data_IF_130669222028
#
_entry.id   IF_130669222028
#
_cell.length_a   1.000
_cell.length_b   1.000
_cell.length_c   1.000
_cell.angle_alpha   90.00
_cell.angle_beta   90.00
_cell.angle_gamma   90.00
#
_symmetry.space_group_name_H-M   'P 1'
#
loop_
_entity.id
_entity.type
_entity.pdbx_description
1 polymer ?
#
# COMPACT_ATOMS: atom_id res chain seq x y z
N UNK A 1 17.33 -40.05 -62.84
CA UNK A 1 16.49 -39.54 -62.74
C UNK A 1 16.05 -39.98 -61.00
N UNK A 2 16.34 -38.61 -60.26
CA UNK A 2 16.19 -38.46 -58.58
C UNK A 2 15.31 -38.20 -57.77
N UNK A 3 14.69 -38.98 -57.53
CA UNK A 3 13.44 -37.84 -56.51
C UNK A 3 14.00 -36.94 -55.34
N UNK A 4 13.56 -35.96 -55.84
CA UNK A 4 13.16 -34.54 -54.99
C UNK A 4 12.63 -34.60 -54.02
N UNK A 5 12.29 -34.58 -52.83
CA UNK A 5 11.12 -34.60 -51.79
C UNK A 5 11.43 -33.58 -50.93
N UNK A 6 10.35 -32.42 -50.93
CA UNK A 6 10.81 -30.91 -50.30
C UNK A 6 10.34 -31.54 -48.38
N UNK A 7 11.12 -30.95 -47.86
CA UNK A 7 10.88 -31.45 -46.12
C UNK A 7 10.52 -30.51 -45.78
N UNK A 8 9.13 -29.90 -45.45
CA UNK A 8 8.44 -29.27 -44.62
C UNK A 8 9.16 -29.07 -43.06
N UNK A 9 9.32 -27.62 -42.90
CA UNK A 9 10.42 -27.24 -41.81
C UNK A 9 8.69 -26.65 -41.34
N UNK A 10 7.52 -27.12 -40.27
CA UNK A 10 7.23 -27.03 -39.70
C UNK A 10 7.56 -25.97 -38.32
N UNK A 11 6.79 -24.73 -38.18
CA UNK A 11 7.50 -24.07 -37.50
C UNK A 11 6.63 -24.00 -36.03
N UNK A 12 6.89 -24.66 -35.14
CA UNK A 12 6.18 -25.14 -34.21
C UNK A 12 5.52 -23.51 -33.23
N UNK A 13 4.74 -22.92 -33.14
CA UNK A 13 4.65 -21.59 -32.42
C UNK A 13 4.33 -22.15 -30.84
N UNK A 14 5.74 -22.45 -30.31
CA UNK A 14 5.14 -22.64 -28.39
C UNK A 14 3.99 -21.33 -27.93
N UNK A 15 3.47 -21.89 -27.35
CA UNK A 15 2.46 -21.07 -26.54
C UNK A 15 3.56 -20.31 -25.53
N UNK A 16 2.96 -18.82 -25.56
CA UNK A 16 3.64 -18.22 -24.29
C UNK A 16 2.43 -18.20 -23.51
N UNK A 17 2.93 -19.16 -22.54
CA UNK A 17 2.36 -18.95 -20.94
C UNK A 17 2.56 -17.77 -20.54
N UNK A 18 1.52 -17.07 -20.59
CA UNK A 18 1.57 -15.90 -19.99
C UNK A 18 1.88 -16.40 -18.18
N UNK A 19 3.03 -15.89 -18.15
CA UNK A 19 3.40 -16.04 -16.40
C UNK A 19 2.46 -15.37 -16.02
N UNK A 20 1.49 -15.45 -15.24
CA UNK A 20 0.98 -14.93 -14.31
C UNK A 20 1.16 -13.99 -13.32
N UNK A 21 1.88 -13.12 -13.39
CA UNK A 21 2.90 -12.73 -11.64
C UNK A 21 2.13 -13.01 -10.81
N UNK A 22 2.89 -14.07 -10.26
CA UNK A 22 2.43 -14.80 -9.02
C UNK A 22 2.27 -13.52 -7.98
N UNK A 23 0.82 -12.75 -7.27
CA UNK A 23 0.69 -12.41 -6.21
C UNK A 23 1.08 -12.67 -5.10
N UNK A 24 2.21 -13.46 -4.41
CA UNK A 24 2.71 -14.34 -3.48
C UNK A 24 2.38 -13.35 -2.47
N UNK A 25 2.81 -12.26 -2.19
CA UNK A 25 2.40 -11.33 -1.04
C UNK A 25 0.82 -11.34 -1.18
N UNK A 26 0.33 -10.44 -1.59
CA UNK A 26 -0.86 -10.47 -1.64
C UNK A 26 -1.52 -11.34 -1.30
N UNK A 27 -1.78 -12.41 -1.52
CA UNK A 27 -2.45 -13.84 -1.36
C UNK A 27 -2.63 -14.09 0.09
N UNK A 28 -0.97 -13.62 0.27
CA UNK A 28 -0.72 -14.45 1.93
C UNK A 28 -1.38 -13.26 3.08
N UNK A 29 -0.98 -11.72 2.60
CA UNK A 29 -1.78 -11.08 2.91
C UNK A 29 -3.14 -11.46 3.29
N UNK A 30 -3.73 -11.05 1.78
CA UNK A 30 -5.76 -11.66 1.89
C UNK A 30 -5.62 -13.04 3.09
N UNK A 31 -5.08 -14.11 2.91
CA UNK A 31 -5.36 -15.16 4.12
C UNK A 31 -5.19 -14.23 5.56
N UNK A 32 -4.30 -13.35 5.81
CA UNK A 32 -4.36 -13.05 7.09
C UNK A 32 -4.55 -11.59 7.46
N UNK A 33 -5.92 -10.84 6.82
CA UNK A 33 -6.20 -10.09 7.27
C UNK A 33 -7.59 -10.26 7.16
N UNK A 34 -8.43 -9.52 7.88
CA UNK A 34 -9.71 -8.73 7.98
C UNK A 34 -10.62 -9.05 6.83
N UNK A 35 -11.83 -9.30 6.29
CA UNK A 35 -12.20 -9.33 4.85
C UNK A 35 -12.70 -7.57 4.67
N UNK A 36 -12.38 -6.75 5.44
CA UNK A 36 -12.77 -5.59 5.29
C UNK A 36 -11.13 -4.88 4.97
N UNK A 37 -10.13 -5.26 5.06
CA UNK A 37 -9.15 -4.92 4.77
C UNK A 37 -8.75 -4.90 3.52
N UNK A 38 -8.50 -4.15 2.77
CA UNK A 38 -7.90 -4.19 1.16
C UNK A 38 -6.66 -4.49 0.54
N UNK A 39 -6.19 -5.68 -0.08
CA UNK A 39 -5.02 -5.90 -0.70
C UNK A 39 -4.99 -6.10 -2.08
N UNK A 40 -4.10 -5.19 -2.94
CA UNK A 40 -4.25 -4.99 -4.26
C UNK A 40 -2.95 -5.04 -4.88
N UNK A 41 -2.48 -5.36 -5.78
CA UNK A 41 -0.89 -5.23 -6.61
C UNK A 41 -1.26 -3.24 -6.97
N UNK A 42 0.13 -3.02 -6.76
CA UNK A 42 -0.06 -1.26 -7.02
C UNK A 42 0.17 -1.10 -8.26
N UNK A 43 0.17 -2.08 -9.67
CA UNK A 43 0.13 -2.03 -10.68
C UNK A 43 -1.90 -1.98 -11.37
N UNK A 44 -2.44 -2.56 -9.92
CA UNK A 44 -4.24 -2.45 -10.63
C UNK A 44 -4.65 -0.85 -10.51
N UNK A 45 -5.47 -0.69 -11.52
CA UNK A 45 -6.13 0.98 -11.51
C UNK A 45 -6.97 0.89 -10.16
N UNK A 46 -7.05 0.38 -9.22
CA UNK A 46 -7.60 0.64 -7.71
C UNK A 46 -6.86 1.12 -7.02
N UNK A 47 -5.45 1.02 -7.13
CA UNK A 47 -4.14 1.15 -6.74
C UNK A 47 -4.27 2.70 -6.69
N UNK A 48 -3.92 3.35 -7.52
CA UNK A 48 -4.35 5.09 -7.89
C UNK A 48 -5.94 5.64 -7.31
N UNK A 49 -6.91 4.70 -7.50
CA UNK A 49 -7.94 5.85 -6.78
C UNK A 49 -8.38 5.35 -5.26
N UNK A 50 -8.29 4.05 -4.51
CA UNK A 50 -8.59 3.63 -3.65
C UNK A 50 -7.53 4.26 -2.63
N UNK A 51 -6.14 4.19 -2.85
CA UNK A 51 -5.35 4.37 -1.64
C UNK A 51 -4.40 5.80 -1.82
N UNK A 52 -4.08 6.19 -0.66
CA UNK A 52 -3.67 7.30 -0.63
C UNK A 52 -2.43 7.51 -1.39
N UNK A 53 -2.16 8.01 -2.57
CA UNK A 53 -1.26 8.34 -3.48
C UNK A 53 -0.31 9.66 -2.77
N UNK A 54 1.20 9.71 -2.90
CA UNK A 54 2.02 9.96 -2.68
C UNK A 54 1.93 11.69 -3.57
N UNK A 55 1.91 12.46 -2.82
CA UNK A 55 1.98 14.37 -2.98
C UNK A 55 3.11 14.57 -3.89
N UNK A 56 4.63 13.91 -3.84
CA UNK A 56 5.41 14.23 -5.07
C UNK A 56 6.14 12.72 -5.59
N UNK A 57 6.46 13.12 -6.61
CA UNK A 57 6.72 12.01 -7.80
C UNK A 57 7.97 12.44 -7.54
N UNK A 58 9.04 12.95 -7.31
CA UNK A 58 10.45 12.63 -6.80
C UNK A 58 10.83 11.97 -6.62
N UNK A 59 11.69 11.36 -6.63
CA UNK A 59 12.58 9.89 -5.71
C UNK A 59 11.17 9.30 -5.23
N UNK A 60 10.43 8.79 -5.71
CA UNK A 60 8.90 8.22 -5.20
C UNK A 60 9.45 6.69 -4.71
N UNK A 61 9.84 5.78 -3.65
CA UNK A 61 9.59 4.32 -3.35
C UNK A 61 8.90 3.75 -4.53
N UNK A 62 9.44 2.69 -4.37
CA UNK A 62 8.51 1.16 -5.36
C UNK A 62 7.79 0.45 -4.68
N UNK A 63 6.27 0.31 -4.70
CA UNK A 63 5.96 -0.62 -3.86
C UNK A 63 5.37 -2.07 -4.96
N UNK A 64 5.09 -3.33 -4.61
CA UNK A 64 4.73 -4.26 -5.32
C UNK A 64 2.98 -3.97 -4.86
N UNK A 65 2.87 -4.51 -3.60
CA UNK A 65 1.66 -4.92 -2.90
C UNK A 65 1.41 -3.36 -2.23
N UNK A 66 0.09 -2.84 -1.85
CA UNK A 66 -0.58 -1.77 -1.32
C UNK A 66 -1.87 -2.87 -0.36
N UNK A 67 -1.90 -2.86 1.15
CA UNK A 67 -2.64 -2.91 1.99
C UNK A 67 -3.18 -1.98 2.91
N UNK A 68 -4.66 -1.87 2.89
CA UNK A 68 -5.03 -0.62 3.61
C UNK A 68 -5.88 -1.56 4.40
N UNK A 69 -5.38 -1.84 6.09
CA UNK A 69 -5.79 -2.29 6.79
C UNK A 69 -7.48 -1.44 7.66
N UNK A 70 -7.99 -2.22 8.12
CA UNK A 70 -9.52 -1.06 9.00
C UNK A 70 -9.01 -1.87 10.51
N UNK A 71 -8.19 -2.36 10.86
CA UNK A 71 -7.93 -3.04 12.76
C UNK A 71 -6.68 -2.64 12.69
N UNK A 72 -6.21 -2.10 13.99
CA UNK A 72 -5.11 -2.49 15.18
C UNK A 72 -4.38 -3.77 14.68
N UNK A 73 -5.32 -4.76 14.46
CA UNK A 73 -4.75 -6.85 14.37
C UNK A 73 -4.07 -6.54 13.07
N UNK A 74 -4.75 -6.13 12.34
CA UNK A 74 -4.57 -6.08 10.68
C UNK A 74 -3.37 -5.58 10.46
N UNK A 75 -3.08 -4.24 10.88
CA UNK A 75 -1.71 -3.55 10.96
C UNK A 75 -0.54 -4.42 11.28
N UNK A 76 -0.92 -4.97 12.97
CA UNK A 76 0.57 -5.78 13.32
C UNK A 76 0.61 -7.07 12.79
N UNK A 77 -0.70 -7.66 11.65
CA UNK A 77 0.14 -8.88 10.71
C UNK A 77 0.40 -8.34 9.59
N UNK A 78 0.03 -7.12 8.92
CA UNK A 78 1.22 -6.66 7.89
C UNK A 78 2.59 -6.70 8.27
N UNK A 79 2.79 -6.15 9.72
CA UNK A 79 4.20 -5.65 10.05
C UNK A 79 5.05 -6.96 10.20
N UNK A 80 3.87 -7.93 11.03
CA UNK A 80 4.88 -9.33 11.20
C UNK A 80 5.24 -9.89 10.18
N UNK A 81 4.34 -9.97 9.76
CA UNK A 81 4.63 -10.72 7.97
C UNK A 81 5.62 -10.11 7.28
N UNK A 82 5.79 -8.85 6.97
CA UNK A 82 6.93 -8.01 6.53
C UNK A 82 8.30 -8.47 6.77
N UNK A 83 8.34 -8.42 8.74
CA UNK A 83 9.59 -8.75 9.44
C UNK A 83 9.78 -10.58 9.23
N UNK A 84 8.50 -11.11 8.87
CA UNK A 84 9.13 -12.61 9.04
C UNK A 84 9.33 -13.29 7.47
N UNK A 85 9.12 -12.53 6.76
CA UNK A 85 9.34 -12.58 5.05
C UNK A 85 10.37 -11.87 4.39
N UNK A 86 11.34 -10.63 5.55
CA UNK A 86 12.02 -9.83 4.98
C UNK A 86 11.90 -9.19 3.74
N UNK A 87 10.10 -8.63 4.07
CA UNK A 87 9.80 -7.42 2.68
C UNK A 87 9.60 -6.07 3.68
N UNK A 88 10.16 -4.97 2.87
CA UNK A 88 10.25 -4.09 3.43
C UNK A 88 9.09 -3.40 3.38
N UNK A 89 8.71 -2.37 3.82
CA UNK A 89 7.25 -1.72 4.09
C UNK A 89 7.37 -0.29 4.11
N UNK A 90 6.52 0.53 4.18
CA UNK A 90 6.11 1.75 4.09
C UNK A 90 4.71 2.44 4.80
N UNK A 91 4.79 2.79 5.82
CA UNK A 91 3.17 3.47 6.46
C UNK A 91 2.98 4.49 5.75
N UNK A 92 2.05 4.61 4.89
CA UNK A 92 1.32 5.45 4.59
C UNK A 92 -0.12 6.30 4.89
N UNK A 93 0.00 7.78 4.74
CA UNK A 93 -1.78 8.25 5.42
C UNK A 93 -1.64 9.56 4.64
N UNK A 94 -1.32 10.84 5.05
CA UNK A 94 -1.63 11.79 4.33
C UNK A 94 -0.30 12.12 3.27
N UNK A 95 0.20 11.60 2.48
CA UNK A 95 0.98 11.64 1.29
C UNK A 95 1.93 12.57 1.14
N UNK A 96 2.32 13.08 2.05
CA UNK A 96 3.04 14.21 2.07
C UNK A 96 4.47 13.94 2.43
N UNK A 97 5.12 12.57 2.36
CA UNK A 97 6.56 12.46 2.43
C UNK A 97 7.52 12.92 1.60
N UNK A 98 8.35 13.43 1.52
CA UNK A 98 9.27 14.33 0.23
C UNK A 98 11.07 13.47 0.86
N UNK A 99 11.22 12.92 1.55
CA UNK A 99 12.50 12.23 1.70
C UNK A 99 13.52 12.10 0.30
N UNK A 100 14.42 12.07 0.17
CA UNK A 100 15.12 11.77 -1.65
C UNK A 100 15.82 10.40 -1.22
N UNK A 101 15.74 10.03 0.08
CA UNK A 101 16.27 8.23 0.49
C UNK A 101 14.92 7.21 0.29
N UNK A 102 13.61 8.08 -0.19
CA UNK A 102 13.06 7.14 -0.17
C UNK A 102 12.82 6.19 -1.71
N UNK A 103 13.16 6.68 -2.59
CA UNK A 103 13.67 5.74 -4.04
C UNK A 103 14.44 4.70 -3.76
N UNK A 104 15.26 4.42 -2.49
CA UNK A 104 15.51 3.43 -2.66
C UNK A 104 15.10 2.30 -2.08
N UNK A 105 14.03 2.09 -1.57
CA UNK A 105 12.70 1.33 -1.21
C UNK A 105 12.06 1.10 -2.63
N UNK A 106 12.59 -0.68 -2.74
CA UNK A 106 11.99 -0.93 -4.21
C UNK A 106 11.10 -2.42 -3.48
N UNK A 107 9.95 -3.18 -3.91
CA UNK A 107 9.48 -4.32 -3.55
C UNK A 107 8.95 -4.45 -2.26
N UNK A 108 8.22 -3.33 -1.62
CA UNK A 108 8.00 -3.17 -0.54
C UNK A 108 6.07 -3.18 -0.15
N UNK A 109 5.95 -3.09 1.12
CA UNK A 109 4.01 -3.17 1.00
C UNK A 109 4.27 -1.31 1.35
N UNK A 110 3.30 -1.12 0.35
CA UNK A 110 2.51 0.18 0.97
C UNK A 110 1.18 0.03 2.05
N UNK A 111 2.03 0.22 3.44
CA UNK A 111 0.81 0.11 4.26
C UNK A 111 -0.02 1.24 4.42
N UNK A 112 -1.34 1.18 3.81
CA UNK A 112 -1.86 2.32 4.07
C UNK A 112 -2.46 2.37 5.04
N UNK A 113 -2.93 3.89 6.13
CA UNK A 113 -3.23 3.71 7.24
C UNK A 113 -4.94 4.64 7.36
N UNK A 114 -5.11 5.32 6.21
CA UNK A 114 -6.40 6.27 5.32
C UNK A 114 -7.38 5.80 6.84
N UNK A 115 -7.67 4.32 7.08
CA UNK A 115 -8.84 3.84 7.59
C UNK A 115 -8.71 4.76 9.00
N UNK A 116 -7.50 4.98 9.37
CA UNK A 116 -6.96 5.31 10.99
C UNK A 116 -7.36 6.93 10.81
N UNK A 117 -8.49 7.47 10.79
CA UNK A 117 -8.36 8.93 10.63
C UNK A 117 -9.24 9.74 11.98
N UNK A 118 -9.98 8.73 13.11
CA UNK A 118 -10.40 9.21 13.75
C UNK A 118 -9.61 10.75 15.04
N UNK A 119 -10.27 11.03 15.57
CA UNK A 119 -10.41 12.18 16.27
C UNK A 119 -11.34 12.30 17.74
N UNK A 120 -10.65 12.51 18.87
CA UNK A 120 -11.68 12.31 19.85
C UNK A 120 -10.81 13.64 20.97
N UNK A 121 -11.70 14.05 21.39
CA UNK A 121 -11.63 15.21 22.54
C UNK A 121 -11.92 14.99 23.70
N UNK A 122 -11.02 14.88 24.41
CA UNK A 122 -11.87 15.05 26.31
C UNK A 122 -11.39 16.39 26.59
N UNK A 123 -12.75 17.70 26.62
CA UNK A 123 -12.18 18.62 27.02
C UNK A 123 -11.76 19.03 28.51
N UNK A 124 -12.36 17.81 29.58
CA UNK A 124 -11.60 18.10 31.15
C UNK A 124 -10.53 17.49 31.00
N UNK A 125 -10.03 16.61 30.51
CA UNK A 125 -8.44 15.95 30.62
C UNK A 125 -7.29 17.29 29.49
N UNK A 126 -8.19 17.93 28.72
CA UNK A 126 -7.04 18.72 28.03
C UNK A 126 -6.33 18.10 26.89
N UNK A 127 -6.97 16.73 26.65
CA UNK A 127 -5.77 16.22 25.96
C UNK A 127 -6.94 15.47 24.05
N UNK A 128 -6.03 15.26 23.41
CA UNK A 128 -6.45 14.91 21.76
C UNK A 128 -6.31 13.03 21.89
N UNK A 129 -7.47 12.69 21.31
CA UNK A 129 -6.88 11.33 20.70
C UNK A 129 -7.05 11.09 19.33
N UNK A 130 -6.29 10.96 18.43
CA UNK A 130 -6.00 10.26 16.83
C UNK A 130 -5.10 9.40 16.57
N UNK A 131 -6.02 8.78 15.62
CA UNK A 131 -5.61 8.25 14.73
C UNK A 131 -4.38 8.70 14.15
N UNK A 132 -3.89 7.32 13.62
CA UNK A 132 -2.50 7.26 12.89
C UNK A 132 -2.46 8.08 11.70
N UNK A 133 -3.42 8.64 11.43
CA UNK A 133 -3.38 8.96 9.78
C UNK A 133 -4.98 10.30 9.51
N UNK A 134 -4.66 10.85 10.54
CA UNK A 134 -5.25 12.12 10.75
C UNK A 134 -4.37 13.23 10.05
N UNK A 135 -5.47 13.71 9.07
CA UNK A 135 -4.61 14.87 8.38
C UNK A 135 -4.83 16.65 9.37
N UNK A 136 -3.39 16.78 9.31
CA UNK A 136 -3.46 18.19 9.98
C UNK A 136 -4.42 19.46 9.80
N UNK A 137 -5.30 19.83 9.02
CA UNK A 137 -6.13 20.41 8.58
C UNK A 137 -8.05 19.84 9.25
N UNK A 138 -7.73 18.42 9.43
CA UNK A 138 -8.97 17.73 10.62
C UNK A 138 -8.36 18.12 12.00
N UNK A 139 -7.10 18.05 12.10
CA UNK A 139 -6.90 18.22 13.30
C UNK A 139 -7.23 20.12 14.06
N UNK A 140 -6.69 20.66 13.18
CA UNK A 140 -6.61 21.94 13.53
C UNK A 140 -8.43 22.30 13.29
N UNK A 141 -9.22 21.69 13.10
CA UNK A 141 -10.52 22.11 12.90
C UNK A 141 -11.57 22.12 13.91
N UNK A 142 -11.12 20.59 14.10
CA UNK A 142 -11.54 19.96 15.23
C UNK A 142 -10.73 20.52 16.78
N UNK A 143 -9.88 20.97 16.55
CA UNK A 143 -9.57 21.80 17.84
C UNK A 143 -10.13 23.49 17.84
N UNK A 144 -10.06 23.86 17.24
CA UNK A 144 -10.97 25.32 16.58
C UNK A 144 -12.50 25.41 17.57
N UNK A 145 -13.12 24.22 16.62
CA UNK A 145 -14.68 23.91 17.07
C UNK A 145 -14.69 23.92 18.55
N UNK A 146 -13.65 23.28 19.56
CA UNK A 146 -13.63 22.88 20.88
C UNK A 146 -12.68 24.07 21.55
N UNK A 147 -12.93 25.24 20.89
CA UNK A 147 -12.51 26.45 21.77
C UNK A 147 -10.58 26.15 22.19
N UNK A 148 -9.60 25.27 21.07
CA UNK A 148 -8.23 24.78 21.69
C UNK A 148 -7.68 25.12 20.31
N UNK A 149 -6.42 24.71 20.71
CA UNK A 149 -5.54 24.85 19.52
C UNK A 149 -3.82 24.13 19.80
N UNK A 150 -3.26 23.10 18.91
CA UNK A 150 -1.96 23.59 19.33
C UNK A 150 -0.86 24.14 19.79
N UNK A 151 -0.20 23.80 20.74
CA UNK A 151 1.28 24.57 21.19
C UNK A 151 2.15 24.67 20.06
N UNK A 152 2.43 26.08 19.61
CA UNK A 152 3.40 26.70 18.68
C UNK A 152 4.87 26.19 19.24
#
# INVERSE_FOLDING_TARGET
MVPFWPIVVGFASLPFTQATSEFPIGNDLQGLLSPESQIVQTSDATYATDFVQRFSISNSPGFDVAAKPTSIADVQHVVRYALQNNVSLLATGGGHGYTWSLNKLHGAIDLDLSNFNTIAIDNAANTMTIGGSVRSDNVTRALYAAGKELPV
#
